data_IF_968745274609
#
_entry.id   IF_968745274609
#
_cell.length_a   1.000
_cell.length_b   1.000
_cell.length_c   1.000
_cell.angle_alpha   90.00
_cell.angle_beta   90.00
_cell.angle_gamma   90.00
#
_symmetry.space_group_name_H-M   'P 1'
#
loop_
_entity.id
_entity.type
_entity.pdbx_description
1 polymer ?
#
# COMPACT_ATOMS: atom_id res chain seq x y z
N UNK A 1 -44.47 -32.71 50.84
CA UNK A 1 -44.25 -31.52 51.46
C UNK A 1 -42.86 -30.56 50.75
N UNK A 2 -42.86 -29.18 51.20
CA UNK A 2 -42.60 -27.93 50.55
C UNK A 2 -41.04 -27.31 50.65
N UNK A 3 -40.39 -27.23 50.15
CA UNK A 3 -39.15 -26.49 50.27
C UNK A 3 -38.88 -25.68 49.32
N UNK A 4 -38.43 -24.49 49.12
CA UNK A 4 -38.22 -23.47 48.05
C UNK A 4 -37.12 -22.73 48.34
N UNK A 5 -36.24 -22.26 47.68
CA UNK A 5 -35.58 -20.89 47.67
C UNK A 5 -34.81 -21.08 46.31
N UNK A 6 -34.88 -20.38 45.35
CA UNK A 6 -34.51 -19.14 44.94
C UNK A 6 -33.37 -17.93 45.73
N UNK A 7 -32.63 -17.36 45.12
CA UNK A 7 -32.64 -16.28 43.70
C UNK A 7 -31.18 -15.64 43.28
N UNK A 8 -31.27 -15.50 42.69
CA UNK A 8 -29.51 -14.71 42.16
C UNK A 8 -29.12 -13.62 40.56
N UNK A 9 -30.28 -13.17 40.24
CA UNK A 9 -29.61 -12.98 38.36
C UNK A 9 -29.60 -11.35 38.74
N UNK A 10 -28.14 -10.99 39.09
CA UNK A 10 -27.74 -9.32 39.01
C UNK A 10 -28.07 -9.45 37.45
N UNK A 11 -28.74 -8.62 37.07
CA UNK A 11 -29.46 -7.20 36.24
C UNK A 11 -29.73 -5.99 36.65
N UNK A 12 -28.36 -5.36 36.96
CA UNK A 12 -28.49 -3.35 36.43
C UNK A 12 -27.13 -3.07 36.82
N UNK A 13 -27.42 -1.92 35.73
CA UNK A 13 -28.94 -1.68 34.87
C UNK A 13 -27.93 -0.22 33.90
N UNK A 14 -28.78 -0.02 33.15
CA UNK A 14 -28.13 0.88 32.18
C UNK A 14 -28.09 2.72 32.93
N UNK A 15 -27.17 3.56 32.05
CA UNK A 15 -27.06 4.70 32.55
C UNK A 15 -26.89 5.25 31.09
N UNK A 16 -27.83 6.21 30.47
CA UNK A 16 -28.18 7.14 29.53
C UNK A 16 -26.92 8.28 29.79
N UNK A 17 -26.23 8.81 28.54
CA UNK A 17 -26.02 9.81 28.81
C UNK A 17 -26.29 10.62 27.18
N UNK A 18 -26.96 11.65 27.04
CA UNK A 18 -27.55 12.55 26.32
C UNK A 18 -26.40 13.27 25.52
N UNK A 19 -27.09 13.18 24.37
CA UNK A 19 -27.32 14.68 23.28
C UNK A 19 -25.73 15.71 23.29
N UNK A 20 -25.24 15.57 22.02
CA UNK A 20 -25.05 16.61 21.36
C UNK A 20 -25.25 16.68 19.59
N UNK A 21 -25.78 17.43 19.07
CA UNK A 21 -26.07 17.34 17.81
C UNK A 21 -25.37 18.83 17.70
N UNK A 22 -24.29 18.73 16.55
CA UNK A 22 -24.65 20.40 15.56
C UNK A 22 -24.43 20.14 14.36
N UNK A 23 -25.62 20.35 14.02
CA UNK A 23 -26.40 20.57 12.40
C UNK A 23 -25.33 21.81 11.80
N UNK A 24 -24.55 21.70 11.11
CA UNK A 24 -24.12 23.04 10.64
C UNK A 24 -24.95 22.73 8.80
N UNK A 25 -26.01 23.59 8.64
CA UNK A 25 -26.27 23.44 7.24
C UNK A 25 -25.88 24.20 5.91
N UNK A 26 -25.70 23.41 5.08
CA UNK A 26 -26.19 24.06 4.09
C UNK A 26 -25.23 25.17 2.80
N UNK A 27 -24.79 24.66 2.11
CA UNK A 27 -24.57 25.84 0.61
C UNK A 27 -24.12 24.43 -0.69
N UNK A 28 -25.07 24.74 -1.11
CA UNK A 28 -25.11 23.48 -2.30
C UNK A 28 -24.79 24.59 -3.17
N UNK A 29 -24.13 23.43 -4.47
CA UNK A 29 -24.54 23.68 -6.33
C UNK A 29 -23.77 22.43 -6.92
N UNK A 30 -24.27 21.51 -6.66
CA UNK A 30 -24.31 20.45 -7.64
C UNK A 30 -25.42 21.26 -8.66
N UNK A 31 -24.27 21.35 -9.79
CA UNK A 31 -25.01 21.83 -11.36
C UNK A 31 -25.23 19.96 -11.72
N UNK A 32 -26.68 19.51 -11.78
CA UNK A 32 -26.87 18.51 -12.42
C UNK A 32 -26.98 18.88 -14.06
N UNK A 33 -26.49 18.39 -14.99
CA UNK A 33 -26.79 18.09 -16.11
C UNK A 33 -27.52 17.29 -16.27
N UNK A 34 -28.99 17.36 -15.84
CA UNK A 34 -29.45 16.81 -16.67
C UNK A 34 -30.03 16.71 -18.25
N UNK A 35 -29.62 15.49 -18.99
CA UNK A 35 -29.83 15.94 -20.24
C UNK A 35 -31.22 16.76 -21.20
N UNK A 36 -31.45 17.30 -21.86
CA UNK A 36 -32.43 17.92 -22.54
C UNK A 36 -31.95 17.51 -24.60
N UNK A 37 -32.91 15.82 -24.41
CA UNK A 37 -32.92 16.05 -25.65
C UNK A 37 -33.97 16.59 -26.80
N UNK A 38 -32.48 17.79 -27.22
CA UNK A 38 -33.43 18.49 -28.94
C UNK A 38 -32.16 18.68 -29.65
N UNK A 39 -32.62 18.01 -30.29
CA UNK A 39 -31.32 18.71 -32.08
C UNK A 39 -31.95 19.83 -32.64
N UNK A 40 -31.75 20.65 -33.35
CA UNK A 40 -30.85 20.02 -34.57
C UNK A 40 -29.04 20.74 -34.95
N UNK A 41 -28.59 20.09 -35.64
CA UNK A 41 -27.64 20.37 -36.18
C UNK A 41 -26.84 21.87 -37.01
N UNK A 42 -25.52 21.59 -36.42
CA UNK A 42 -24.45 22.54 -37.67
C UNK A 42 -23.41 21.94 -37.19
N UNK A 43 -22.72 21.76 -38.81
CA UNK A 43 -21.39 21.54 -39.35
C UNK A 43 -20.47 22.72 -39.03
N UNK A 44 -19.01 21.98 -39.13
CA UNK A 44 -17.68 22.91 -39.08
C UNK A 44 -17.15 23.79 -38.31
N UNK A 45 -16.01 23.69 -38.32
CA UNK A 45 -14.67 23.87 -38.85
C UNK A 45 -13.80 23.33 -37.73
N UNK A 46 -12.44 23.02 -38.23
CA UNK A 46 -11.15 22.46 -37.55
C UNK A 46 -9.95 24.10 -38.17
N UNK A 47 -9.54 24.60 -37.49
CA UNK A 47 -8.40 25.73 -37.59
C UNK A 47 -7.33 24.89 -37.02
N UNK A 48 -6.46 24.36 -37.79
CA UNK A 48 -5.01 24.38 -37.40
C UNK A 48 -4.89 26.53 -37.46
N UNK A 49 -3.82 26.52 -36.86
CA UNK A 49 -3.10 27.88 -36.99
C UNK A 49 -1.14 27.00 -35.80
N UNK A 50 -0.62 27.00 -36.92
CA UNK A 50 1.05 27.41 -36.69
C UNK A 50 1.45 28.42 -37.23
N UNK A 51 1.83 29.38 -36.36
CA UNK A 51 3.25 30.02 -37.41
C UNK A 51 4.46 30.52 -36.61
N UNK A 52 5.95 29.79 -36.97
CA UNK A 52 6.82 30.50 -37.53
C UNK A 52 7.96 30.47 -35.97
N UNK A 53 9.37 30.61 -37.08
CA UNK A 53 10.78 30.35 -35.56
C UNK A 53 11.56 31.85 -35.94
N UNK A 54 12.46 31.55 -35.19
CA UNK A 54 13.55 32.63 -34.66
C UNK A 54 13.50 32.87 -33.73
N UNK A 55 14.56 33.31 -32.27
CA UNK A 55 15.79 33.71 -32.58
C UNK A 55 16.54 32.98 -31.26
N UNK A 56 17.25 32.52 -31.64
CA UNK A 56 18.30 32.05 -30.44
C UNK A 56 19.54 33.09 -29.52
N UNK A 57 19.94 33.37 -28.82
CA UNK A 57 21.67 33.82 -28.39
C UNK A 57 21.96 33.11 -27.79
N UNK A 58 23.27 32.98 -28.63
CA UNK A 58 24.16 32.21 -28.20
C UNK A 58 24.87 33.05 -26.67
N UNK A 59 24.81 31.95 -25.61
CA UNK A 59 25.75 32.97 -24.33
C UNK A 59 26.51 31.47 -23.73
N UNK A 60 27.86 31.22 -24.23
CA UNK A 60 28.20 30.35 -23.66
C UNK A 60 28.93 30.43 -22.63
N UNK A 61 28.99 29.98 -21.29
CA UNK A 61 29.15 30.39 -20.01
C UNK A 61 29.86 29.19 -19.80
N UNK A 62 30.95 28.22 -20.13
CA UNK A 62 31.59 27.24 -19.42
C UNK A 62 32.05 27.33 -18.01
N UNK A 63 31.10 26.99 -16.87
CA UNK A 63 31.91 26.79 -16.13
C UNK A 63 32.86 25.77 -16.14
N UNK A 64 34.34 26.12 -15.77
CA UNK A 64 35.73 25.19 -15.35
C UNK A 64 35.03 24.61 -14.25
N UNK A 65 34.47 22.91 -14.19
CA UNK A 65 34.74 22.28 -12.91
C UNK A 65 36.21 21.77 -13.00
N UNK A 66 37.00 22.28 -12.57
CA UNK A 66 38.18 21.76 -12.04
C UNK A 66 38.05 21.03 -10.63
N UNK A 67 37.34 19.72 -10.84
CA UNK A 67 36.80 18.81 -9.65
C UNK A 67 38.39 17.32 -10.30
N UNK A 68 39.50 17.98 -9.39
CA UNK A 68 39.98 16.85 -8.54
C UNK A 68 39.50 15.96 -8.67
N UNK A 69 39.44 14.54 -8.83
CA UNK A 69 38.69 13.53 -8.28
C UNK A 69 39.48 13.04 -6.60
N UNK A 70 39.01 13.70 -5.68
CA UNK A 70 39.29 12.93 -4.42
C UNK A 70 39.06 11.68 -4.41
N UNK A 71 40.02 11.05 -4.75
CA UNK A 71 39.60 9.66 -4.07
C UNK A 71 39.05 9.28 -2.37
N UNK A 72 38.11 9.50 -2.39
CA UNK A 72 37.18 8.67 -1.68
C UNK A 72 37.82 7.48 -1.15
N UNK A 73 38.10 6.69 -0.42
CA UNK A 73 38.30 5.65 0.23
C UNK A 73 36.96 5.03 0.12
N UNK A 74 37.37 4.63 -0.81
CA UNK A 74 35.63 3.09 -0.59
C UNK A 74 36.01 2.71 0.50
N UNK A 75 34.63 2.49 1.49
CA UNK A 75 34.38 2.00 2.78
C UNK A 75 34.81 0.48 1.76
N UNK A 76 35.29 -0.33 2.35
CA UNK A 76 35.12 -1.95 2.05
C UNK A 76 33.51 -2.46 2.61
N UNK A 77 32.48 -1.78 2.17
CA UNK A 77 31.43 -1.82 2.29
C UNK A 77 31.14 -3.14 0.76
N UNK A 78 31.00 -4.33 1.47
CA UNK A 78 31.09 -5.23 0.78
C UNK A 78 29.90 -5.34 -0.33
N UNK A 79 30.74 -5.31 -1.53
CA UNK A 79 29.66 -4.89 -2.69
C UNK A 79 28.69 -6.10 -2.69
N UNK A 80 27.70 -6.35 -2.11
CA UNK A 80 26.93 -7.24 -2.63
C UNK A 80 26.53 -7.26 -4.49
N UNK A 81 27.14 -8.31 -4.67
CA UNK A 81 27.07 -7.88 -6.13
C UNK A 81 25.56 -8.79 -6.32
N UNK A 82 25.26 -8.08 -7.67
CA UNK A 82 23.87 -8.76 -7.85
C UNK A 82 23.39 -10.18 -8.32
N UNK A 83 24.61 -11.30 -8.19
CA UNK A 83 24.99 -12.32 -8.04
C UNK A 83 24.38 -13.30 -6.74
N UNK A 84 24.75 -12.08 -5.51
CA UNK A 84 24.70 -12.74 -4.10
C UNK A 84 23.12 -12.53 -3.85
N UNK A 85 22.32 -12.09 -4.94
CA UNK A 85 20.87 -12.19 -4.43
C UNK A 85 20.82 -13.84 -4.70
N UNK A 86 20.29 -14.25 -3.43
CA UNK A 86 19.69 -16.12 -3.67
C UNK A 86 18.20 -15.80 -4.06
N UNK A 87 17.68 -16.18 -5.10
CA UNK A 87 16.02 -16.31 -5.51
C UNK A 87 15.57 -17.11 -4.14
N UNK A 88 14.38 -16.62 -3.24
CA UNK A 88 14.09 -17.62 -2.07
C UNK A 88 13.15 -18.89 -2.75
N UNK A 89 12.86 -19.08 -3.90
CA UNK A 89 12.37 -19.89 -4.20
C UNK A 89 13.20 -21.28 -4.85
N UNK A 90 14.16 -20.67 -4.83
CA UNK A 90 15.54 -21.58 -4.96
C UNK A 90 15.87 -21.94 -3.35
N UNK A 91 15.84 -21.76 -2.50
CA UNK A 91 16.30 -21.96 -1.09
C UNK A 91 16.01 -24.05 -1.10
N UNK A 92 16.89 -24.59 -0.17
CA UNK A 92 16.87 -25.50 0.18
C UNK A 92 15.73 -25.67 1.23
N UNK A 93 15.27 -24.62 2.11
CA UNK A 93 13.83 -24.45 2.88
C UNK A 93 12.47 -24.71 1.41
N UNK A 94 12.85 -23.59 0.40
CA UNK A 94 11.41 -24.18 0.08
C UNK A 94 11.61 -25.30 -1.23
N UNK A 95 12.03 -25.60 -1.46
CA UNK A 95 12.88 -27.41 -1.86
C UNK A 95 11.91 -28.82 -1.26
N UNK A 96 12.35 -28.14 0.13
CA UNK A 96 12.02 -29.36 1.00
C UNK A 96 10.44 -29.32 1.11
N UNK A 97 9.61 -28.23 0.87
CA UNK A 97 8.10 -27.96 1.40
C UNK A 97 7.42 -28.99 0.30
N UNK A 98 5.92 -29.07 0.94
CA UNK A 98 4.91 -30.11 -0.17
C UNK A 98 5.03 -29.56 -1.88
N UNK A 99 4.08 -29.74 -2.34
CA UNK A 99 4.09 -29.34 -3.91
C UNK A 99 3.27 -28.56 -3.64
N UNK A 100 2.11 -27.85 -2.73
CA UNK A 100 1.10 -27.47 -2.44
C UNK A 100 1.39 -26.11 -1.80
N UNK A 101 2.41 -26.92 -0.97
CA UNK A 101 2.83 -25.48 -0.11
C UNK A 101 3.90 -24.42 -1.01
N UNK A 102 4.80 -24.97 -2.15
CA UNK A 102 5.43 -24.79 -2.82
C UNK A 102 4.72 -23.86 -4.30
N UNK A 103 3.58 -24.42 -4.08
CA UNK A 103 2.34 -23.69 -5.03
C UNK A 103 2.33 -22.33 -4.43
N UNK A 104 1.82 -22.52 -3.00
CA UNK A 104 0.89 -21.04 -2.28
C UNK A 104 2.35 -20.35 -2.36
N UNK A 105 3.55 -20.51 -2.00
CA UNK A 105 4.79 -20.09 -1.57
C UNK A 105 5.26 -19.37 -3.25
N UNK A 106 4.86 -19.72 -4.20
CA UNK A 106 5.01 -18.91 -5.44
C UNK A 106 4.20 -17.82 -5.61
N UNK A 107 2.47 -18.15 -5.18
CA UNK A 107 1.43 -17.39 -5.32
C UNK A 107 2.17 -16.21 -4.15
N UNK A 108 2.29 -16.64 -2.99
CA UNK A 108 2.53 -16.19 -1.87
C UNK A 108 3.76 -14.66 -2.76
N UNK A 109 4.58 -15.07 -3.39
CA UNK A 109 6.03 -14.45 -3.54
C UNK A 109 5.31 -13.11 -4.93
N UNK A 110 4.43 -13.65 -5.62
CA UNK A 110 3.74 -12.63 -6.39
C UNK A 110 3.12 -11.17 -5.92
N UNK A 111 2.35 -11.86 -4.68
CA UNK A 111 1.65 -10.63 -3.92
C UNK A 111 2.77 -9.58 -3.32
N UNK A 112 3.76 -10.41 -2.62
CA UNK A 112 4.35 -9.52 -2.22
C UNK A 112 5.05 -8.55 -3.40
N UNK A 113 5.82 -9.12 -4.08
CA UNK A 113 5.98 -8.56 -5.34
C UNK A 113 5.13 -7.07 -5.86
N UNK A 114 3.63 -7.37 -6.42
CA UNK A 114 3.04 -6.48 -6.49
C UNK A 114 3.02 -5.17 -5.51
N UNK A 115 3.03 -5.91 -4.13
CA UNK A 115 2.63 -5.06 -2.97
C UNK A 115 4.08 -4.22 -2.61
N UNK A 116 5.66 -4.88 -2.65
CA UNK A 116 6.62 -3.80 -2.76
C UNK A 116 6.52 -3.04 -3.89
N UNK A 117 6.03 -3.16 -4.98
CA UNK A 117 5.97 -2.34 -6.28
C UNK A 117 5.30 -1.07 -5.74
N UNK A 118 3.98 -1.35 -5.25
CA UNK A 118 3.23 -0.33 -4.35
C UNK A 118 3.37 0.50 -3.53
N UNK A 119 4.04 -0.23 -2.77
CA UNK A 119 4.81 0.30 -1.13
C UNK A 119 5.93 1.61 -1.79
N UNK A 120 6.69 1.07 -3.02
CA UNK A 120 7.70 2.02 -3.59
C UNK A 120 6.93 2.97 -4.23
N UNK A 121 6.11 3.32 -4.82
CA UNK A 121 5.39 3.86 -5.22
C UNK A 121 4.92 5.40 -4.23
N UNK A 122 4.76 4.77 -3.08
CA UNK A 122 4.10 4.99 -1.95
C UNK A 122 5.28 5.63 -1.28
N UNK A 123 6.35 5.64 -1.72
CA UNK A 123 8.00 6.30 -0.95
C UNK A 123 7.99 5.41 -0.55
N UNK A 124 8.11 4.15 -0.06
CA UNK A 124 8.48 3.27 1.03
C UNK A 124 9.34 2.31 0.45
N UNK A 125 10.57 1.44 1.01
CA UNK A 125 11.37 0.47 0.53
C UNK A 125 10.80 -1.04 1.04
N UNK A 126 9.40 -1.12 1.11
CA UNK A 126 8.89 -2.59 1.89
C UNK A 126 9.94 -4.07 1.39
N UNK A 127 10.17 -4.61 2.44
CA UNK A 127 11.02 -5.60 3.11
C UNK A 127 10.22 -6.58 3.41
N UNK A 128 10.60 -7.96 3.01
CA UNK A 128 9.43 -8.75 3.85
C UNK A 128 10.52 -10.25 3.39
N UNK A 129 10.41 -11.31 4.77
CA UNK A 129 10.90 -12.39 4.84
C UNK A 129 9.76 -13.57 4.76
N UNK A 130 10.71 -14.53 3.45
CA UNK A 130 9.73 -15.67 3.20
C UNK A 130 8.76 -16.45 4.25
N UNK A 131 8.02 -16.73 3.88
CA UNK A 131 7.04 -17.83 5.57
C UNK A 131 8.03 -18.83 5.68
N UNK A 132 8.77 -19.38 4.60
CA UNK A 132 9.30 -20.89 4.42
C UNK A 132 10.66 -20.59 5.35
N UNK A 133 11.24 -19.83 5.38
CA UNK A 133 12.50 -19.10 5.76
C UNK A 133 12.33 -18.44 7.50
N UNK A 134 11.60 -18.02 7.50
CA UNK A 134 11.46 -18.19 9.13
C UNK A 134 11.57 -19.23 10.14
N UNK A 135 12.45 -18.90 10.97
CA UNK A 135 12.86 -19.93 12.23
C UNK A 135 11.44 -19.44 13.44
N UNK A 136 10.38 -21.11 12.91
CA UNK A 136 9.84 -21.10 13.50
C UNK A 136 9.55 -21.56 15.24
N UNK A 137 11.13 -21.46 15.78
CA UNK A 137 11.35 -22.26 16.94
C UNK A 137 12.19 -20.65 17.73
N UNK A 138 12.42 -19.72 17.04
CA UNK A 138 12.65 -18.66 18.07
C UNK A 138 11.29 -17.93 18.08
N UNK A 139 10.82 -18.05 19.83
CA UNK A 139 9.73 -16.78 20.33
C UNK A 139 10.00 -15.30 20.37
N UNK A 140 11.22 -15.00 19.32
CA UNK A 140 11.65 -13.71 19.21
C UNK A 140 10.30 -13.08 18.67
N UNK A 141 9.54 -12.56 18.71
CA UNK A 141 8.72 -11.32 18.06
C UNK A 141 9.21 -11.22 16.83
N UNK A 142 8.14 -11.84 15.69
CA UNK A 142 8.48 -11.27 14.30
C UNK A 142 8.91 -9.76 13.83
N UNK A 143 9.85 -9.32 13.88
CA UNK A 143 9.89 -8.01 13.84
C UNK A 143 9.29 -7.55 12.87
N UNK A 144 8.07 -6.59 12.53
CA UNK A 144 7.40 -6.43 11.50
C UNK A 144 8.32 -5.21 10.34
N UNK A 145 8.45 -5.30 9.15
CA UNK A 145 9.44 -4.46 8.30
C UNK A 145 8.92 -2.94 9.19
N UNK A 146 7.76 -2.35 9.20
CA UNK A 146 6.96 -1.66 9.83
C UNK A 146 8.19 -0.67 10.99
N UNK A 147 8.44 -1.68 11.61
CA UNK A 147 9.11 -1.63 13.41
C UNK A 147 10.70 -1.58 12.72
N UNK A 148 10.72 -1.76 12.13
CA UNK A 148 12.43 -1.46 11.69
C UNK A 148 12.43 0.41 10.75
N UNK A 149 11.61 1.14 10.73
CA UNK A 149 11.23 2.38 10.22
C UNK A 149 11.42 3.24 10.94
N UNK A 150 12.31 4.42 11.11
CA UNK A 150 11.99 5.44 11.61
C UNK A 150 10.53 6.09 12.48
N UNK A 151 10.28 6.12 14.00
CA UNK A 151 8.82 6.02 14.48
C UNK A 151 8.03 7.03 13.64
N UNK A 152 8.55 8.30 12.99
CA UNK A 152 7.90 9.07 12.35
C UNK A 152 7.33 8.54 10.80
N UNK A 153 7.78 7.77 10.74
CA UNK A 153 7.30 7.36 9.41
C UNK A 153 6.13 6.04 9.54
N UNK A 154 6.88 5.38 10.40
CA UNK A 154 5.40 4.15 10.92
C UNK A 154 3.83 4.43 10.35
N UNK A 155 3.64 5.21 11.29
CA UNK A 155 2.08 5.45 10.92
C UNK A 155 1.32 5.10 9.09
N UNK A 156 2.06 6.16 8.85
CA UNK A 156 2.29 6.19 7.06
C UNK A 156 2.27 4.79 6.26
N UNK A 157 3.46 4.87 6.88
CA UNK A 157 3.38 2.98 6.71
C UNK A 157 2.86 2.17 6.52
N UNK A 158 2.17 1.95 7.80
CA UNK A 158 0.94 1.60 7.97
C UNK A 158 0.17 1.27 6.98
N UNK A 159 -0.47 2.52 7.55
CA UNK A 159 -1.53 3.28 6.22
C UNK A 159 -1.18 3.06 4.84
N UNK A 160 -0.16 2.89 4.53
CA UNK A 160 -0.03 3.02 3.07
C UNK A 160 -0.39 1.58 2.32
N UNK A 161 0.49 0.92 3.98
CA UNK A 161 0.31 -1.31 3.81
C UNK A 161 -0.69 -1.55 3.77
N UNK A 162 -1.32 -1.54 4.81
CA UNK A 162 -2.84 -1.68 4.84
C UNK A 162 -4.22 -1.19 4.89
N UNK A 163 -4.24 0.09 4.61
CA UNK A 163 -5.14 1.22 4.48
C UNK A 163 -6.04 1.39 5.34
N UNK A 164 -7.05 1.56 5.44
CA UNK A 164 -8.06 2.26 6.24
C UNK A 164 -9.39 1.37 6.09
N UNK A 165 -9.53 0.10 5.74
CA UNK A 165 -10.72 -0.71 5.39
C UNK A 165 -11.86 -1.34 6.13
N UNK A 166 -11.51 -1.14 7.54
CA UNK A 166 -12.13 -1.87 8.61
C UNK A 166 -12.19 -3.15 8.51
N UNK A 167 -12.71 -4.17 8.82
CA UNK A 167 -12.88 -5.22 8.94
C UNK A 167 -14.16 -6.47 8.33
N UNK A 168 -14.63 -7.10 7.81
CA UNK A 168 -15.48 -7.79 7.20
C UNK A 168 -16.81 -7.18 6.61
N UNK A 169 -17.77 -7.36 6.17
CA UNK A 169 -18.43 -6.71 5.68
C UNK A 169 -18.29 -5.14 5.06
N UNK A 170 -17.61 -4.43 5.84
CA UNK A 170 -17.05 -3.15 5.24
C UNK A 170 -15.58 -3.24 5.00
N UNK A 171 -15.38 -4.60 4.54
CA UNK A 171 -13.80 -4.43 3.75
C UNK A 171 -13.96 -4.25 1.95
N UNK A 172 -13.07 -3.19 1.73
CA UNK A 172 -13.12 -3.10 0.28
C UNK A 172 -11.37 -2.63 0.30
N UNK A 173 -11.41 -3.43 -0.96
CA UNK A 173 -9.59 -3.80 -1.44
C UNK A 173 -9.39 -3.17 -1.92
N UNK A 174 -9.73 -1.49 -2.38
CA UNK A 174 -9.13 -0.51 -2.26
C UNK A 174 -9.16 0.82 -1.26
N UNK A 175 -9.89 0.49 -0.38
CA UNK A 175 -9.23 1.30 0.99
C UNK A 175 -8.16 0.57 1.82
N UNK A 176 -8.22 -0.88 1.77
CA UNK A 176 -7.28 -1.74 2.28
C UNK A 176 -5.37 -1.33 1.74
N UNK A 177 -5.06 -0.13 0.79
CA UNK A 177 -3.99 -0.45 1.08
C UNK A 177 -3.04 -0.85 -0.13
N UNK A 178 -1.87 -0.98 -0.02
CA UNK A 178 -0.99 -1.78 -1.06
C UNK A 178 -1.49 -3.32 -0.82
N UNK A 179 -1.60 -3.69 0.34
CA UNK A 179 -2.12 -5.48 0.85
C UNK A 179 -3.24 -5.64 -0.26
N UNK A 180 -4.33 -4.92 -0.07
CA UNK A 180 -5.56 -4.93 -0.85
C UNK A 180 -5.35 -4.68 -2.18
N UNK A 181 -4.64 -3.92 -2.43
CA UNK A 181 -4.48 -4.22 -4.38
C UNK A 181 -3.94 -5.14 -4.58
N UNK A 182 -2.63 -5.75 -4.08
CA UNK A 182 -2.15 -6.85 -3.78
C UNK A 182 -3.28 -7.87 -4.35
N UNK A 183 -3.99 -8.17 -3.24
CA UNK A 183 -4.98 -9.23 -3.36
C UNK A 183 -5.98 -9.40 -4.44
N UNK A 184 -6.44 -8.29 -4.92
CA UNK A 184 -7.25 -7.37 -5.81
C UNK A 184 -7.00 -8.01 -7.20
N UNK A 185 -5.63 -7.55 -7.53
CA UNK A 185 -4.88 -7.90 -9.12
C UNK A 185 -4.52 -9.30 -9.13
N UNK A 186 -4.46 -9.85 -8.05
CA UNK A 186 -4.35 -11.50 -7.96
C UNK A 186 -5.45 -12.56 -7.90
N UNK A 187 -6.27 -11.17 -7.71
CA UNK A 187 -7.87 -11.86 -8.18
C UNK A 187 -7.88 -12.97 -6.69
N UNK A 188 -7.86 -12.52 -5.42
CA UNK A 188 -7.84 -13.55 -4.17
C UNK A 188 -9.06 -12.62 -3.34
N UNK A 189 -9.45 -11.38 -3.55
CA UNK A 189 -10.54 -10.71 -2.68
C UNK A 189 -11.21 -11.70 -1.81
N UNK A 190 -11.79 -12.64 -2.36
CA UNK A 190 -12.77 -13.70 -2.01
C UNK A 190 -11.99 -14.93 -0.68
N UNK A 191 -11.03 -15.02 -1.42
CA UNK A 191 -10.21 -16.35 -0.31
C UNK A 191 -9.88 -15.82 0.59
N UNK A 192 -10.28 -16.81 1.84
CA UNK A 192 -10.89 -16.08 3.67
C UNK A 192 -9.95 -17.67 3.78
#
# INVERSE_FOLDING_TARGET
MKKKLALGIGVVGAALLTLSLTVFGIGAATTLNHADADRPATHAAVSDVVPAAAVLPDDAMTPALTETPLTSEASDADSIEPSDIVDPLSSDAFIAMTPDEQANGREWMKTQTITAACMKDKGFSYTFEPFWERDNDNAVHIVTWVDTLPASEQAAARLALNGDTGAGADYHWDDAGCWGYAVHVMGNDNKH
#
